data_IF_263461483435
#
_entry.id   IF_263461483435
#
_cell.length_a   1.000
_cell.length_b   1.000
_cell.length_c   1.000
_cell.angle_alpha   90.00
_cell.angle_beta   90.00
_cell.angle_gamma   90.00
#
_symmetry.space_group_name_H-M   'P 1'
#
loop_
_entity.id
_entity.type
_entity.pdbx_description
1 polymer ?
#
# COMPACT_ATOMS: atom_id res chain seq x y z
N UNK A 1 -9.46 4.34 34.02
CA UNK A 1 -9.38 5.16 33.00
C UNK A 1 -9.58 5.40 32.06
N UNK A 2 -10.61 5.60 30.88
CA UNK A 2 -11.54 5.26 29.58
C UNK A 2 -10.03 4.68 28.44
N UNK A 3 -9.94 4.02 28.03
CA UNK A 3 -8.81 3.78 26.75
C UNK A 3 -9.41 5.09 25.81
N UNK A 4 -8.46 5.83 25.28
CA UNK A 4 -8.67 6.52 24.59
C UNK A 4 -8.48 5.76 22.93
N UNK A 5 -9.67 5.84 23.04
CA UNK A 5 -10.35 6.00 21.59
C UNK A 5 -9.27 6.52 20.05
N UNK A 6 -8.78 6.17 19.88
CA UNK A 6 -8.30 6.76 18.58
C UNK A 6 -9.11 6.99 17.97
N UNK A 7 -9.01 8.67 17.84
CA UNK A 7 -10.39 9.12 17.20
C UNK A 7 -9.88 8.87 15.69
N UNK A 8 -10.74 8.99 14.65
CA UNK A 8 -10.28 7.97 13.25
C UNK A 8 -9.99 8.80 11.92
N UNK A 9 -8.90 8.19 11.49
CA UNK A 9 -8.82 8.96 9.94
C UNK A 9 -9.98 8.34 9.00
N UNK A 10 -10.84 8.11 9.71
CA UNK A 10 -12.21 7.66 8.60
C UNK A 10 -12.85 9.11 7.84
N UNK A 11 -13.41 9.93 8.67
CA UNK A 11 -14.01 11.00 8.05
C UNK A 11 -13.67 11.83 6.66
N UNK A 12 -12.30 12.02 6.38
CA UNK A 12 -12.13 12.19 5.17
C UNK A 12 -11.87 11.78 3.48
N UNK A 13 -11.46 10.00 4.11
CA UNK A 13 -11.86 9.29 3.04
C UNK A 13 -13.37 9.22 2.69
N UNK A 14 -14.22 9.09 3.81
CA UNK A 14 -15.72 8.42 3.28
C UNK A 14 -16.27 9.87 2.65
N UNK A 15 -15.76 11.69 3.23
CA UNK A 15 -15.86 12.08 2.45
C UNK A 15 -15.87 11.88 1.16
N UNK A 16 -14.52 11.67 0.93
CA UNK A 16 -13.94 11.45 -0.12
C UNK A 16 -14.68 10.94 -1.33
N UNK A 17 -15.24 9.71 -0.80
CA UNK A 17 -15.88 8.66 -1.71
C UNK A 17 -17.61 8.89 -1.67
N UNK A 18 -18.38 9.68 -0.84
CA UNK A 18 -18.93 10.64 -0.82
C UNK A 18 -19.37 11.64 -1.87
N UNK A 19 -17.72 12.61 -1.97
CA UNK A 19 -17.84 13.87 -3.09
C UNK A 19 -17.94 13.14 -4.60
N UNK A 20 -17.53 11.79 -4.61
CA UNK A 20 -17.76 11.13 -6.03
C UNK A 20 -19.11 11.07 -6.29
N UNK A 21 -20.47 10.67 -5.17
CA UNK A 21 -21.12 10.51 -5.66
C UNK A 21 -22.16 11.46 -6.51
N UNK A 22 -21.17 13.32 -5.78
CA UNK A 22 -22.04 14.21 -6.60
C UNK A 22 -21.73 14.25 -7.71
N UNK A 23 -21.05 13.38 -8.64
CA UNK A 23 -20.94 13.50 -10.12
C UNK A 23 -21.86 12.71 -10.78
N UNK A 24 -22.72 12.02 -9.98
CA UNK A 24 -24.53 11.74 -11.10
C UNK A 24 -25.23 13.15 -10.74
N UNK A 25 -25.38 13.67 -10.06
CA UNK A 25 -26.14 15.03 -10.34
C UNK A 25 -25.54 16.36 -11.38
N UNK A 26 -24.46 16.05 -11.01
CA UNK A 26 -23.42 16.50 -12.22
C UNK A 26 -23.38 16.59 -13.80
N UNK A 27 -24.04 14.77 -14.20
CA UNK A 27 -23.66 14.78 -15.33
C UNK A 27 -25.50 14.69 -15.77
N UNK A 28 -26.03 14.79 -14.65
CA UNK A 28 -27.63 14.72 -15.30
C UNK A 28 -27.95 16.07 -15.39
N UNK A 29 -27.31 17.25 -14.37
CA UNK A 29 -27.66 18.79 -14.91
C UNK A 29 -26.93 19.24 -16.47
N UNK A 30 -26.51 18.32 -16.80
CA UNK A 30 -25.57 18.46 -17.97
C UNK A 30 -26.21 17.75 -19.20
N UNK A 31 -26.88 16.95 -18.84
CA UNK A 31 -28.05 16.15 -20.00
C UNK A 31 -29.15 17.26 -19.93
N UNK A 32 -29.79 18.12 -19.32
CA UNK A 32 -30.29 19.45 -19.43
C UNK A 32 -29.67 20.11 -20.69
N UNK A 33 -28.77 20.81 -20.30
CA UNK A 33 -27.59 21.36 -21.72
C UNK A 33 -28.15 21.05 -23.16
N UNK A 34 -28.41 19.61 -23.08
CA UNK A 34 -28.33 18.82 -24.21
C UNK A 34 -29.56 18.97 -25.12
N UNK A 35 -30.87 19.41 -24.47
CA UNK A 35 -31.76 19.52 -24.77
C UNK A 35 -32.81 21.35 -24.36
N UNK A 36 -31.56 21.90 -24.59
CA UNK A 36 -31.45 23.35 -24.97
C UNK A 36 -31.81 23.28 -26.35
N UNK A 37 -33.23 23.90 -26.81
CA UNK A 37 -33.56 24.12 -28.04
C UNK A 37 -32.32 25.22 -28.65
N UNK A 38 -31.31 26.34 -28.67
CA UNK A 38 -30.53 26.80 -28.90
C UNK A 38 -29.49 26.00 -29.35
N UNK A 39 -29.05 24.47 -28.92
CA UNK A 39 -28.45 23.93 -28.88
C UNK A 39 -28.35 22.82 -30.30
N UNK A 40 -29.93 22.63 -30.80
CA UNK A 40 -30.35 21.89 -31.61
C UNK A 40 -30.04 22.21 -32.99
N UNK A 41 -29.71 23.30 -33.18
CA UNK A 41 -29.84 24.10 -34.37
C UNK A 41 -28.60 24.02 -35.42
N UNK A 42 -27.72 23.22 -34.99
CA UNK A 42 -26.22 23.23 -36.05
C UNK A 42 -26.62 21.47 -36.32
N UNK A 43 -26.32 21.56 -37.92
CA UNK A 43 -27.00 19.91 -38.54
C UNK A 43 -25.36 20.10 -39.12
N UNK A 44 -24.26 19.98 -39.40
CA UNK A 44 -23.23 19.63 -40.06
C UNK A 44 -22.21 18.78 -39.36
N UNK A 45 -22.20 18.94 -38.20
CA UNK A 45 -21.28 18.06 -36.99
C UNK A 45 -21.76 16.48 -36.81
N UNK A 46 -22.68 16.15 -37.10
CA UNK A 46 -23.20 14.82 -37.14
C UNK A 46 -22.90 13.27 -38.19
N UNK A 47 -21.58 13.84 -38.97
CA UNK A 47 -21.11 13.59 -40.13
C UNK A 47 -19.30 13.19 -39.53
N UNK A 48 -18.83 13.10 -38.39
CA UNK A 48 -18.12 13.41 -37.71
C UNK A 48 -17.76 11.62 -37.27
N UNK A 49 -16.96 11.05 -37.75
CA UNK A 49 -16.66 9.50 -37.21
C UNK A 49 -16.84 8.93 -35.75
N UNK A 50 -16.91 9.50 -34.95
CA UNK A 50 -16.59 9.60 -33.45
C UNK A 50 -18.32 9.14 -33.24
N UNK A 51 -19.19 9.83 -33.97
CA UNK A 51 -20.92 10.15 -33.53
C UNK A 51 -21.29 8.62 -34.13
N UNK A 52 -20.76 8.41 -35.56
CA UNK A 52 -21.64 7.19 -36.24
C UNK A 52 -21.09 5.89 -35.39
N UNK A 53 -20.19 6.10 -34.47
CA UNK A 53 -19.51 4.33 -33.87
C UNK A 53 -19.46 4.78 -32.40
N UNK A 54 -19.91 5.60 -31.32
CA UNK A 54 -19.58 5.72 -30.37
C UNK A 54 -18.90 4.56 -29.57
N UNK A 55 -19.51 3.74 -29.56
CA UNK A 55 -19.44 2.19 -28.82
C UNK A 55 -18.26 2.13 -29.08
N UNK A 56 -17.51 2.15 -30.57
CA UNK A 56 -16.46 2.04 -30.81
C UNK A 56 -15.11 2.39 -30.31
N UNK A 57 -15.53 4.05 -29.71
CA UNK A 57 -14.06 4.84 -28.78
C UNK A 57 -14.53 4.55 -27.32
N UNK A 58 -16.17 3.93 -27.02
CA UNK A 58 -16.07 3.97 -25.32
C UNK A 58 -15.41 3.04 -24.97
N UNK A 59 -16.00 1.84 -25.65
CA UNK A 59 -15.64 0.50 -25.09
C UNK A 59 -14.06 0.20 -24.91
N UNK A 60 -12.95 0.45 -26.14
CA UNK A 60 -11.64 0.75 -25.67
C UNK A 60 -10.93 1.20 -24.15
N UNK A 61 -11.73 2.30 -23.40
CA UNK A 61 -11.54 3.11 -22.26
C UNK A 61 -11.79 1.99 -21.15
N UNK A 62 -13.06 1.30 -21.17
CA UNK A 62 -13.72 0.82 -20.11
C UNK A 62 -12.64 -0.47 -20.30
N UNK A 63 -12.45 -0.77 -21.77
CA UNK A 63 -11.65 -2.37 -21.24
C UNK A 63 -10.52 -2.21 -21.05
N UNK A 64 -9.71 -1.09 -21.34
CA UNK A 64 -8.35 -0.82 -21.11
C UNK A 64 -8.12 -0.89 -19.72
N UNK A 65 -9.12 -0.22 -19.00
CA UNK A 65 -9.17 0.34 -17.52
C UNK A 65 -9.56 -1.03 -16.53
N UNK A 66 -10.26 -2.29 -17.24
CA UNK A 66 -10.36 -3.41 -16.37
C UNK A 66 -9.62 -4.22 -17.20
N UNK A 67 -9.14 -3.92 -17.99
CA UNK A 67 -8.02 -4.82 -18.72
C UNK A 67 -6.59 -4.38 -17.90
N UNK A 68 -6.52 -3.73 -17.43
CA UNK A 68 -5.25 -3.16 -16.66
C UNK A 68 -5.06 -3.79 -14.87
N UNK A 69 -6.22 -3.64 -14.68
CA UNK A 69 -6.17 -4.36 -13.17
C UNK A 69 -5.93 -5.64 -13.69
N UNK A 70 -6.82 -6.35 -14.18
CA UNK A 70 -6.33 -7.96 -14.63
C UNK A 70 -5.00 -8.64 -14.42
N UNK A 71 -4.22 -7.42 -15.15
CA UNK A 71 -3.16 -7.40 -15.89
C UNK A 71 -2.17 -7.37 -14.70
N UNK A 72 -2.80 -6.33 -13.67
CA UNK A 72 -2.00 -6.19 -12.66
C UNK A 72 -2.26 -7.17 -11.59
N UNK A 73 -3.35 -7.85 -11.40
CA UNK A 73 -3.89 -9.04 -10.89
C UNK A 73 -2.96 -10.45 -10.94
N UNK A 74 -2.94 -10.59 -12.40
CA UNK A 74 -2.00 -11.85 -13.35
C UNK A 74 -0.81 -11.47 -12.50
N UNK A 75 -0.07 -10.56 -13.10
CA UNK A 75 1.36 -9.40 -12.10
C UNK A 75 1.38 -10.10 -10.86
N UNK A 76 0.45 -9.16 -9.92
CA UNK A 76 0.76 -10.16 -8.56
C UNK A 76 0.61 -11.54 -8.15
N UNK A 77 0.29 -12.22 -8.80
CA UNK A 77 0.49 -13.62 -8.68
C UNK A 77 1.62 -14.65 -8.63
N UNK A 78 2.40 -13.93 -9.52
CA UNK A 78 3.17 -14.24 -10.60
C UNK A 78 4.55 -13.97 -9.30
N UNK A 79 4.10 -12.79 -9.06
CA UNK A 79 5.63 -12.39 -8.25
C UNK A 79 5.10 -11.90 -7.09
N UNK A 80 4.44 -12.09 -6.44
CA UNK A 80 3.82 -11.74 -5.01
C UNK A 80 4.63 -10.59 -4.03
N UNK A 81 3.95 -9.17 -4.58
CA UNK A 81 4.89 -8.38 -3.77
C UNK A 81 4.12 -8.11 -2.62
N UNK A 82 4.65 -7.01 -1.91
CA UNK A 82 4.47 -6.58 -0.48
C UNK A 82 2.88 -6.03 -0.39
N UNK A 83 2.63 -6.37 0.45
CA UNK A 83 1.20 -5.83 0.33
C UNK A 83 1.26 -4.34 0.72
N UNK A 84 2.11 -3.18 0.91
CA UNK A 84 2.24 -2.05 1.08
C UNK A 84 2.87 -1.73 -0.35
N UNK A 85 3.47 -2.21 -0.80
CA UNK A 85 3.78 -2.01 -2.30
C UNK A 85 2.67 -2.01 -3.08
N UNK A 86 1.97 -2.96 -3.25
CA UNK A 86 0.58 -3.32 -3.94
C UNK A 86 -0.81 -2.40 -3.84
N UNK A 87 -0.16 -2.15 -2.27
CA UNK A 87 -1.73 -0.95 -1.68
C UNK A 87 -1.59 0.49 -2.27
N UNK A 88 -0.19 0.70 -2.13
CA UNK A 88 0.66 1.77 -2.90
C UNK A 88 -0.31 2.72 -4.09
N UNK A 89 0.59 0.91 -5.14
CA UNK A 89 0.45 1.54 -6.43
C UNK A 89 -0.87 1.41 -6.90
N UNK A 90 -1.97 0.63 -6.12
CA UNK A 90 -3.67 0.17 -6.66
C UNK A 90 -3.84 1.95 -6.56
N UNK A 91 -4.07 2.39 -5.18
CA UNK A 91 -4.51 3.56 -4.55
C UNK A 91 -3.52 5.08 -5.66
N UNK A 92 -2.03 4.67 -6.16
CA UNK A 92 -1.81 5.66 -7.05
C UNK A 92 -2.65 5.46 -8.53
N UNK A 93 -2.60 4.32 -9.00
CA UNK A 93 -3.54 3.93 -9.99
C UNK A 93 -5.08 4.72 -9.93
N UNK A 94 -5.60 4.34 -8.65
CA UNK A 94 -6.88 4.59 -8.53
C UNK A 94 -7.13 6.09 -8.77
N UNK A 95 -6.56 7.00 -7.59
CA UNK A 95 -6.97 8.37 -7.45
C UNK A 95 -6.02 8.84 -8.87
N UNK A 96 -4.88 8.69 -9.27
CA UNK A 96 -4.57 9.30 -10.24
C UNK A 96 -5.42 9.11 -11.39
N UNK A 97 -6.11 7.73 -11.87
CA UNK A 97 -6.75 7.77 -13.04
C UNK A 97 -8.79 8.82 -12.68
N UNK A 98 -8.78 9.12 -11.24
CA UNK A 98 -10.24 9.55 -11.15
C UNK A 98 -9.94 11.21 -11.27
N UNK A 99 -8.19 11.37 -10.52
CA UNK A 99 -8.20 13.24 -10.99
C UNK A 99 -8.37 12.89 -12.61
N UNK A 100 -7.31 12.48 -13.47
CA UNK A 100 -7.81 11.98 -15.14
C UNK A 100 -9.09 12.61 -15.44
N UNK A 101 -10.10 11.60 -14.91
CA UNK A 101 -11.53 12.26 -15.17
C UNK A 101 -12.36 13.59 -14.69
N UNK A 102 -11.03 13.78 -13.97
CA UNK A 102 -11.72 15.10 -13.28
C UNK A 102 -11.66 16.07 -14.17
N UNK A 103 -10.36 16.50 -14.95
CA UNK A 103 -9.43 17.34 -15.61
C UNK A 103 -10.01 17.47 -16.87
N UNK A 104 -10.11 16.21 -17.00
CA UNK A 104 -10.52 16.09 -19.00
C UNK A 104 -11.89 16.86 -19.22
N UNK A 105 -12.62 16.84 -18.28
CA UNK A 105 -14.06 17.80 -18.93
C UNK A 105 -13.97 18.71 -18.55
N UNK A 106 -12.93 19.19 -17.88
CA UNK A 106 -13.00 20.87 -17.39
C UNK A 106 -12.48 21.26 -18.75
N UNK A 107 -11.30 20.43 -19.34
CA UNK A 107 -10.49 21.41 -20.04
C UNK A 107 -11.53 20.87 -21.70
N UNK A 108 -11.99 20.17 -21.96
CA UNK A 108 -12.53 19.85 -22.93
C UNK A 108 -13.70 21.03 -23.09
N UNK A 109 -14.30 21.60 -21.92
CA UNK A 109 -15.27 22.38 -22.11
C UNK A 109 -14.61 23.83 -22.09
N UNK A 110 -13.21 23.95 -21.90
CA UNK A 110 -12.52 25.36 -22.46
C UNK A 110 -12.27 25.43 -23.88
N UNK A 111 -11.67 23.71 -24.23
CA UNK A 111 -11.46 24.18 -25.90
C UNK A 111 -12.17 23.78 -27.06
N UNK A 112 -13.69 22.81 -26.27
CA UNK A 112 -14.66 22.50 -27.35
C UNK A 112 -15.79 23.15 -27.20
N UNK A 113 -15.75 24.13 -26.50
CA UNK A 113 -16.99 25.15 -26.03
C UNK A 113 -18.23 25.37 -26.90
N UNK A 114 -18.50 24.68 -27.79
CA UNK A 114 -19.56 24.80 -28.58
C UNK A 114 -19.95 23.33 -29.11
N UNK A 115 -19.05 22.42 -29.18
CA UNK A 115 -19.19 21.43 -29.33
C UNK A 115 -19.85 20.08 -27.91
N UNK A 116 -21.28 20.52 -27.89
CA UNK A 116 -21.97 20.30 -26.64
C UNK A 116 -21.77 19.02 -26.43
N UNK A 117 -22.08 18.42 -27.16
CA UNK A 117 -22.51 16.75 -27.68
C UNK A 117 -21.24 15.85 -27.10
N UNK A 118 -19.95 16.43 -27.98
CA UNK A 118 -18.86 15.52 -27.75
C UNK A 118 -18.33 16.03 -26.66
N UNK A 119 -18.57 17.08 -25.97
CA UNK A 119 -18.27 17.35 -24.05
C UNK A 119 -18.94 16.17 -23.48
N UNK A 120 -20.50 16.26 -23.57
CA UNK A 120 -21.43 15.01 -22.60
C UNK A 120 -20.91 13.93 -23.38
N UNK A 121 -20.47 13.29 -23.61
CA UNK A 121 -19.85 11.95 -24.23
C UNK A 121 -18.66 12.05 -23.06
N UNK A 122 -17.72 12.87 -23.74
CA UNK A 122 -16.49 12.62 -22.95
C UNK A 122 -16.53 12.81 -21.59
N UNK A 123 -17.48 13.63 -20.64
CA UNK A 123 -18.23 13.66 -19.94
C UNK A 123 -18.41 12.44 -19.12
N UNK A 124 -19.67 11.64 -19.55
CA UNK A 124 -20.07 10.31 -19.63
C UNK A 124 -18.86 9.13 -19.72
N UNK A 125 -18.26 9.09 -20.47
CA UNK A 125 -16.90 8.65 -20.34
C UNK A 125 -16.04 8.37 -18.95
N UNK A 126 -15.60 9.91 -18.79
CA UNK A 126 -14.64 10.15 -17.71
C UNK A 126 -15.74 9.86 -16.37
N UNK A 127 -17.21 10.20 -16.24
CA UNK A 127 -18.25 9.52 -15.02
C UNK A 127 -17.87 7.84 -14.54
N UNK A 128 -18.08 7.33 -15.85
CA UNK A 128 -18.40 6.12 -15.62
C UNK A 128 -16.62 5.27 -15.49
N UNK A 129 -15.79 5.89 -15.80
CA UNK A 129 -14.21 5.93 -15.96
C UNK A 129 -14.18 5.98 -14.23
N UNK A 130 -14.51 6.85 -13.67
CA UNK A 130 -14.33 7.05 -12.17
C UNK A 130 -14.59 6.73 -11.28
N UNK A 131 -16.07 5.79 -11.50
CA UNK A 131 -16.39 4.25 -10.85
C UNK A 131 -15.72 3.37 -10.95
N UNK A 132 -15.10 3.01 -12.07
CA UNK A 132 -14.47 2.10 -12.70
C UNK A 132 -13.06 1.97 -11.63
N UNK A 133 -12.38 3.02 -11.81
CA UNK A 133 -11.45 3.79 -10.83
C UNK A 133 -11.34 3.13 -9.30
N UNK A 134 -12.55 3.87 -8.55
CA UNK A 134 -13.00 3.68 -7.32
C UNK A 134 -13.10 2.13 -6.96
N UNK A 135 -13.89 1.58 -7.94
CA UNK A 135 -14.53 0.03 -7.43
C UNK A 135 -12.88 -0.60 -7.76
N UNK A 136 -12.15 -0.63 -9.22
CA UNK A 136 -11.35 -1.91 -9.37
C UNK A 136 -10.11 -1.51 -8.52
N UNK A 137 -9.32 -0.13 -8.00
CA UNK A 137 -8.36 0.45 -7.14
C UNK A 137 -8.54 1.21 -5.72
N UNK A 138 -9.30 1.54 -5.23
CA UNK A 138 -9.80 2.17 -3.96
C UNK A 138 -10.31 1.35 -2.92
N UNK A 139 -11.44 0.84 -3.37
CA UNK A 139 -12.23 0.30 -2.95
C UNK A 139 -11.76 -1.00 -2.06
N UNK A 140 -10.95 -1.80 -2.27
CA UNK A 140 -10.23 -2.71 -1.90
C UNK A 140 -9.35 -2.57 -0.62
N UNK A 141 -9.17 -1.60 -1.21
CA UNK A 141 -7.83 -0.91 0.14
C UNK A 141 -8.69 0.38 1.01
N UNK A 142 -9.43 0.38 0.70
CA UNK A 142 -10.59 1.60 1.62
C UNK A 142 -10.13 1.40 3.14
N UNK A 143 -10.71 0.33 3.63
CA UNK A 143 -10.95 0.00 4.91
C UNK A 143 -9.86 -0.46 5.77
N UNK A 144 -8.75 -0.91 5.06
CA UNK A 144 -7.07 -1.40 5.08
C UNK A 144 -6.00 -0.28 5.24
N UNK A 145 -6.09 0.80 4.96
CA UNK A 145 -4.94 1.88 4.91
C UNK A 145 -5.82 2.99 5.78
N UNK A 146 -4.64 3.35 6.18
CA UNK A 146 -4.72 5.17 7.13
C UNK A 146 -3.37 5.45 7.05
N UNK A 147 -3.19 6.61 7.87
CA UNK A 147 -1.90 7.63 8.06
C UNK A 147 -1.36 6.78 9.24
N UNK A 148 0.02 7.59 9.09
CA UNK A 148 1.50 6.95 9.28
C UNK A 148 0.72 6.58 11.13
N UNK A 149 0.97 6.23 12.01
CA UNK A 149 0.96 6.36 13.77
C UNK A 149 1.80 7.26 14.38
N UNK A 150 2.99 7.78 13.91
CA UNK A 150 3.90 8.43 14.10
C UNK A 150 2.69 9.88 13.72
N UNK A 151 2.83 10.87 15.31
CA UNK A 151 1.85 11.52 15.33
C UNK A 151 2.80 13.29 14.21
N UNK A 152 4.07 13.09 13.77
CA UNK A 152 4.53 14.20 13.12
C UNK A 152 4.48 13.71 11.83
N UNK A 153 4.08 12.58 11.25
CA UNK A 153 3.84 12.38 9.77
C UNK A 153 2.35 12.41 9.62
N UNK A 154 1.73 11.93 10.71
CA UNK A 154 0.39 12.45 10.32
C UNK A 154 -0.53 13.87 10.83
N UNK A 155 0.91 14.74 11.03
CA UNK A 155 0.34 16.25 10.78
C UNK A 155 1.02 16.87 9.19
N UNK A 156 1.95 15.86 9.19
CA UNK A 156 2.52 16.57 7.90
C UNK A 156 1.47 16.16 6.83
N UNK A 157 0.72 14.85 6.95
CA UNK A 157 -0.41 14.26 5.74
C UNK A 157 -1.93 15.77 5.88
N UNK A 158 -1.74 15.77 7.36
CA UNK A 158 -3.08 16.83 7.31
C UNK A 158 -2.61 18.42 6.82
N UNK A 159 -1.58 18.78 7.39
CA UNK A 159 -1.23 20.22 5.86
C UNK A 159 -0.89 19.37 4.86
N UNK A 160 -0.39 18.81 4.11
CA UNK A 160 -0.10 18.17 2.85
C UNK A 160 -1.80 18.15 1.91
N UNK A 161 -2.26 17.67 2.68
CA UNK A 161 -3.79 17.63 2.06
C UNK A 161 -4.20 18.91 1.72
N UNK A 162 -3.96 20.00 3.14
CA UNK A 162 -4.48 21.37 3.06
C UNK A 162 -3.73 22.37 1.99
N UNK A 163 -2.39 22.13 1.65
CA UNK A 163 -1.89 22.60 0.62
C UNK A 163 -2.18 22.65 -0.62
N UNK A 164 -2.65 21.08 -1.05
CA UNK A 164 -2.99 20.68 -1.94
C UNK A 164 -4.25 21.11 -2.67
N UNK A 165 -4.98 20.92 -1.59
CA UNK A 165 -6.88 22.06 -1.38
C UNK A 165 -6.61 23.11 -2.28
N UNK A 166 -5.90 24.25 -1.02
CA UNK A 166 -5.06 25.11 -1.22
C UNK A 166 -4.82 25.32 -2.63
N UNK A 167 -3.88 24.77 -3.17
CA UNK A 167 -3.29 25.18 -4.32
C UNK A 167 -4.08 24.76 -5.58
N UNK A 168 -4.99 24.01 -5.34
CA UNK A 168 -5.60 23.45 -6.74
C UNK A 168 -6.72 24.31 -6.69
N UNK A 169 -7.16 25.17 -5.59
CA UNK A 169 -8.18 26.34 -5.80
C UNK A 169 -7.62 27.57 -6.29
N UNK A 170 -6.44 27.81 -5.89
CA UNK A 170 -5.76 29.14 -6.68
C UNK A 170 -5.51 29.24 -7.86
N UNK A 171 -4.92 27.48 -8.48
CA UNK A 171 -4.46 27.01 -9.92
C UNK A 171 -5.97 27.40 -10.95
N UNK A 172 -7.17 26.83 -10.17
CA UNK A 172 -8.40 26.87 -10.94
C UNK A 172 -9.01 28.47 -10.98
N UNK A 173 -9.06 29.47 -9.96
CA UNK A 173 -9.38 30.54 -10.47
C UNK A 173 -8.48 31.27 -11.02
N UNK A 174 -7.44 31.23 -10.97
CA UNK A 174 -6.03 31.08 -12.25
C UNK A 174 -5.99 30.84 -13.70
N UNK A 175 -6.38 29.97 -13.78
CA UNK A 175 -7.19 29.56 -15.13
C UNK A 175 -8.37 29.99 -15.58
N UNK A 176 -9.29 29.93 -14.98
CA UNK A 176 -10.65 30.71 -14.71
C UNK A 176 -10.45 32.38 -15.40
N UNK A 177 -9.74 33.02 -14.66
CA UNK A 177 -9.23 34.22 -15.10
C UNK A 177 -8.63 34.48 -16.14
N UNK A 178 -7.68 33.79 -16.44
CA UNK A 178 -6.57 33.43 -17.80
C UNK A 178 -7.30 33.10 -19.15
N UNK A 179 -8.29 31.98 -19.10
CA UNK A 179 -8.70 31.19 -20.25
C UNK A 179 -10.18 31.68 -20.68
N UNK A 180 -11.08 32.13 -19.28
CA UNK A 180 -12.17 32.23 -19.42
C UNK A 180 -13.06 33.86 -19.45
N UNK A 181 -12.41 34.36 -18.45
CA UNK A 181 -12.90 35.50 -18.44
C UNK A 181 -12.74 36.61 -19.32
N UNK A 182 -13.59 37.29 -20.08
CA UNK A 182 -13.59 38.16 -20.81
C UNK A 182 -13.07 37.89 -22.37
N UNK A 183 -13.17 36.80 -22.24
CA UNK A 183 -12.87 36.51 -23.52
C UNK A 183 -14.27 35.98 -24.23
N UNK A 184 -15.09 35.15 -23.79
CA UNK A 184 -16.37 34.67 -24.03
C UNK A 184 -18.00 35.43 -23.85
N UNK A 185 -18.99 35.56 -23.64
CA UNK A 185 -20.07 36.06 -23.58
C UNK A 185 -20.66 35.78 -22.41
N UNK A 186 -20.98 36.49 -21.73
CA UNK A 186 -21.35 36.72 -19.99
C UNK A 186 -22.74 35.31 -19.88
N UNK A 187 -23.17 34.69 -20.25
CA UNK A 187 -23.90 33.39 -20.96
C UNK A 187 -22.86 32.18 -20.43
N UNK A 188 -22.25 32.38 -21.74
CA UNK A 188 -21.39 31.51 -21.50
C UNK A 188 -19.75 31.15 -20.79
N UNK A 189 -19.95 32.43 -19.98
CA UNK A 189 -18.78 32.80 -18.76
C UNK A 189 -19.30 31.80 -17.69
N UNK A 190 -20.65 32.05 -17.49
CA UNK A 190 -21.39 31.62 -16.16
C UNK A 190 -21.36 29.94 -16.22
N UNK A 191 -21.96 29.77 -17.62
CA UNK A 191 -22.08 28.31 -17.44
C UNK A 191 -20.62 27.57 -17.27
N UNK A 192 -19.50 28.23 -17.79
CA UNK A 192 -18.47 27.70 -18.14
C UNK A 192 -17.69 27.56 -16.22
N UNK A 193 -17.58 28.54 -15.73
CA UNK A 193 -17.31 28.84 -14.29
C UNK A 193 -17.67 27.89 -13.75
N UNK A 194 -19.35 27.73 -13.66
CA UNK A 194 -20.05 26.79 -12.81
C UNK A 194 -19.91 24.89 -12.92
N UNK A 195 -19.26 25.18 -14.45
CA UNK A 195 -19.10 23.29 -14.57
C UNK A 195 -17.51 23.31 -14.01
N UNK A 196 -16.90 24.30 -14.34
CA UNK A 196 -15.30 24.53 -13.53
C UNK A 196 -15.34 23.93 -12.03
N UNK A 197 -16.27 24.72 -11.69
CA UNK A 197 -16.35 24.90 -10.26
C UNK A 197 -16.76 23.40 -9.54
N UNK A 198 -17.57 22.89 -9.77
CA UNK A 198 -18.76 21.60 -9.98
C UNK A 198 -17.31 20.24 -9.68
N UNK A 199 -16.70 20.23 -10.78
CA UNK A 199 -15.84 19.16 -11.13
C UNK A 199 -14.76 19.59 -10.30
N UNK A 200 -13.88 20.65 -10.08
CA UNK A 200 -12.94 21.17 -9.02
C UNK A 200 -13.21 20.89 -7.32
N UNK A 201 -14.89 20.82 -7.32
CA UNK A 201 -15.12 20.49 -5.94
C UNK A 201 -15.13 18.94 -5.64
N UNK A 202 -15.83 18.54 -6.73
CA UNK A 202 -15.51 16.86 -6.66
C UNK A 202 -14.18 16.39 -6.52
N UNK A 203 -13.56 16.95 -7.14
CA UNK A 203 -11.80 16.21 -7.53
C UNK A 203 -10.95 16.61 -6.39
N UNK A 204 -11.00 17.92 -5.65
CA UNK A 204 -9.92 18.26 -5.03
C UNK A 204 -9.96 17.17 -3.54
N UNK A 205 -10.64 16.72 -2.98
CA UNK A 205 -10.34 15.60 -2.37
C UNK A 205 -9.22 14.73 -2.67
N UNK A 206 -9.61 14.16 -4.14
CA UNK A 206 -8.60 13.62 -4.41
C UNK A 206 -7.32 13.69 -4.75
N UNK A 207 -6.93 15.19 -5.58
CA UNK A 207 -5.80 15.55 -5.43
C UNK A 207 -5.10 15.75 -3.58
N UNK A 208 -5.79 15.49 -2.97
CA UNK A 208 -5.09 15.62 -1.80
C UNK A 208 -4.49 14.46 -1.29
N UNK A 209 -5.51 13.37 -1.13
CA UNK A 209 -5.37 11.99 -1.25
C UNK A 209 -4.18 11.65 -1.90
N UNK A 210 -4.23 11.90 -3.52
CA UNK A 210 -3.18 11.73 -3.87
C UNK A 210 -1.85 11.69 -3.35
N UNK A 211 -1.62 13.31 -3.23
CA UNK A 211 -0.41 13.63 -2.95
C UNK A 211 0.58 12.65 -1.92
N UNK A 212 -1.05 12.62 -0.24
CA UNK A 212 -0.41 11.56 0.67
C UNK A 212 0.42 10.21 -0.05
N UNK A 213 -0.89 9.55 -0.76
CA UNK A 213 -0.27 8.34 -0.93
C UNK A 213 1.11 8.07 -2.03
N UNK A 214 0.93 9.00 -2.20
CA UNK A 214 2.60 9.78 -3.49
C UNK A 214 4.09 9.54 -2.26
N UNK A 215 3.94 10.59 -1.73
CA UNK A 215 4.40 10.75 -0.69
C UNK A 215 4.82 9.53 0.76
N UNK A 216 4.13 8.44 0.26
CA UNK A 216 4.52 6.83 0.98
C UNK A 216 4.00 7.14 2.34
N UNK A 217 3.04 7.97 3.01
CA UNK A 217 2.60 8.28 4.38
C UNK A 217 1.74 7.84 5.20
N UNK A 218 0.94 6.86 3.99
CA UNK A 218 0.03 5.79 4.20
C UNK A 218 0.57 4.52 5.21
N UNK A 219 0.01 3.57 5.74
CA UNK A 219 0.00 2.46 6.58
C UNK A 219 -1.17 1.64 5.99
N UNK A 220 -0.66 0.44 6.19
CA UNK A 220 -1.59 -0.76 5.98
C UNK A 220 -1.79 -0.73 7.61
N UNK A 221 -3.76 -1.09 8.13
CA UNK A 221 -3.72 -1.70 9.03
C UNK A 221 -3.63 -2.93 9.02
N UNK A 222 -2.81 -3.43 9.58
CA UNK A 222 -2.45 -4.86 9.58
C UNK A 222 -4.21 -5.20 10.74
N UNK A 223 -4.92 -6.10 9.71
CA UNK A 223 -5.78 -6.90 10.92
C UNK A 223 -5.35 -7.49 11.65
N UNK A 224 -4.70 -7.10 13.34
CA UNK A 224 -4.63 -8.28 13.78
C UNK A 224 -5.30 -9.79 13.64
N UNK A 225 -5.13 -9.98 13.12
CA UNK A 225 -5.24 -11.43 13.52
C UNK A 225 -4.14 -12.02 14.81
N UNK A 226 -5.07 -11.86 15.87
CA UNK A 226 -4.58 -13.03 17.54
C UNK A 226 -4.78 -13.95 16.64
N UNK A 227 -3.34 -14.28 15.89
CA UNK A 227 -2.85 -15.89 16.54
C UNK A 227 -1.90 -14.87 17.15
N UNK A 228 -1.76 -14.76 18.57
CA UNK A 228 -0.48 -14.63 19.58
C UNK A 228 -0.84 -16.22 19.25
N UNK A 229 0.61 -16.88 19.20
CA UNK A 229 1.29 -17.58 19.33
C UNK A 229 0.84 -18.06 20.74
N UNK A 230 0.00 -19.23 20.93
CA UNK A 230 -0.30 -19.49 22.22
C UNK A 230 0.84 -19.76 23.23
N UNK A 231 1.33 -18.98 23.87
CA UNK A 231 2.43 -19.25 24.65
C UNK A 231 2.19 -20.61 25.91
N UNK A 232 2.51 -21.83 24.84
CA UNK A 232 2.01 -22.88 25.84
C UNK A 232 3.23 -22.83 26.60
N UNK A 233 2.26 -22.58 28.09
CA UNK A 233 3.58 -22.52 29.49
C UNK A 233 4.27 -23.74 29.38
N UNK A 234 5.98 -23.82 28.81
CA UNK A 234 6.84 -24.06 29.36
C UNK A 234 6.85 -23.97 30.52
N UNK A 235 6.17 -24.32 31.69
CA UNK A 235 6.78 -24.14 32.96
C UNK A 235 5.41 -25.04 33.93
N UNK A 236 5.85 -26.28 34.47
CA UNK A 236 5.67 -26.71 34.75
C UNK A 236 6.14 -28.47 34.54
N UNK A 237 7.54 -28.49 34.49
CA UNK A 237 7.80 -30.21 34.69
C UNK A 237 9.18 -30.44 35.18
N UNK A 238 9.40 -29.65 36.05
CA UNK A 238 10.65 -30.10 37.02
C UNK A 238 11.03 -29.44 38.71
N UNK A 239 9.63 -30.46 39.30
CA UNK A 239 9.81 -29.73 40.62
C UNK A 239 10.25 -31.44 41.11
N UNK A 240 10.99 -31.89 41.89
CA UNK A 240 11.36 -33.04 42.84
C UNK A 240 11.07 -33.42 43.55
N UNK A 241 10.12 -34.67 43.82
CA UNK A 241 9.60 -35.01 44.85
C UNK A 241 9.91 -36.44 45.05
N UNK A 242 11.13 -36.85 46.06
CA UNK A 242 11.52 -37.71 46.96
C UNK A 242 10.38 -38.34 47.30
N UNK A 243 9.72 -39.47 46.98
CA UNK A 243 9.52 -40.48 48.32
C UNK A 243 9.58 -41.84 48.07
N UNK A 244 9.77 -42.67 48.64
CA UNK A 244 9.91 -44.03 48.63
C UNK A 244 8.78 -44.70 48.25
N UNK A 245 9.19 -46.02 47.17
CA UNK A 245 8.92 -47.43 47.48
C UNK A 245 8.68 -48.34 46.68
N UNK A 246 9.47 -49.51 46.15
CA UNK A 246 9.49 -50.63 45.84
C UNK A 246 8.63 -51.26 44.79
N UNK A 247 8.52 -51.62 43.31
CA UNK A 247 8.10 -52.80 42.90
C UNK A 247 9.29 -52.77 41.51
N UNK A 248 10.20 -53.86 41.28
CA UNK A 248 10.55 -54.53 40.46
C UNK A 248 9.41 -55.25 39.50
N UNK A 249 9.45 -55.07 37.97
CA UNK A 249 9.08 -56.02 36.89
C UNK A 249 9.96 -55.84 36.17
N UNK A 250 10.34 -57.14 35.60
CA UNK A 250 11.26 -57.92 34.57
C UNK A 250 10.87 -57.64 32.78
N UNK A 251 11.63 -57.29 32.17
CA UNK A 251 11.71 -58.44 30.47
C UNK A 251 10.73 -58.17 29.50
N UNK A 252 11.10 -58.09 28.42
CA UNK A 252 12.53 -58.41 27.57
C UNK A 252 13.14 -57.78 26.14
N UNK A 253 14.33 -57.70 26.24
CA UNK A 253 15.09 -57.84 25.11
C UNK A 253 14.15 -58.22 23.53
N UNK A 254 14.07 -57.36 22.46
CA UNK A 254 14.22 -58.28 21.25
C UNK A 254 15.17 -56.79 20.20
N UNK A 255 16.01 -57.84 19.19
CA UNK A 255 17.12 -57.81 18.72
C UNK A 255 17.30 -56.74 17.37
N UNK A 256 17.93 -56.01 16.99
CA UNK A 256 18.98 -55.62 15.72
C UNK A 256 17.94 -55.08 14.84
N UNK A 257 18.41 -54.11 13.74
CA UNK A 257 19.43 -54.08 13.31
C UNK A 257 20.36 -52.75 12.67
N UNK A 258 21.67 -52.74 13.29
CA UNK A 258 22.63 -51.96 12.97
C UNK A 258 23.04 -51.67 11.17
N UNK A 259 22.89 -50.10 11.13
CA UNK A 259 23.94 -49.32 10.58
C UNK A 259 24.42 -47.98 11.22
N UNK A 260 26.12 -48.71 11.23
CA UNK A 260 27.52 -48.24 11.21
C UNK A 260 27.59 -47.03 10.68
N UNK A 261 27.28 -46.27 11.07
CA UNK A 261 28.61 -44.91 10.32
C UNK A 261 28.71 -43.84 11.74
N UNK A 262 29.72 -44.42 12.54
CA UNK A 262 30.65 -43.69 13.38
C UNK A 262 31.60 -42.90 12.65
N UNK A 263 31.49 -41.76 12.26
CA UNK A 263 32.78 -40.75 12.67
C UNK A 263 32.44 -40.02 13.13
N UNK A 264 33.53 -40.57 14.33
CA UNK A 264 33.83 -39.52 14.98
C UNK A 264 34.38 -38.47 15.22
N UNK A 265 34.16 -37.40 15.33
CA UNK A 265 33.89 -35.82 15.42
C UNK A 265 32.94 -35.03 16.66
N UNK A 266 33.89 -34.68 17.58
CA UNK A 266 32.91 -33.64 18.38
C UNK A 266 32.27 -32.85 18.14
N UNK A 267 31.52 -32.73 17.57
CA UNK A 267 30.41 -32.18 17.25
C UNK A 267 30.12 -30.71 17.55
N UNK A 268 31.06 -29.33 17.68
CA UNK A 268 31.24 -28.22 17.99
C UNK A 268 29.97 -27.55 17.13
N UNK A 269 28.91 -27.61 16.94
CA UNK A 269 28.06 -27.64 16.07
C UNK A 269 26.91 -26.32 16.67
N UNK A 270 27.48 -26.12 17.89
CA UNK A 270 26.43 -24.29 18.23
C UNK A 270 27.64 -23.53 18.50
N UNK A 271 28.99 -23.22 18.57
CA UNK A 271 30.22 -22.34 18.56
C UNK A 271 30.88 -22.07 17.06
N UNK A 272 30.25 -21.99 16.07
CA UNK A 272 30.27 -21.17 15.18
C UNK A 272 29.63 -20.81 14.28
N UNK A 273 29.96 -19.95 13.44
CA UNK A 273 29.19 -19.45 12.80
C UNK A 273 29.12 -20.04 11.44
N UNK A 274 27.49 -20.64 10.95
CA UNK A 274 27.42 -21.54 9.89
C UNK A 274 27.53 -20.66 8.61
N UNK A 275 28.21 -19.48 8.51
CA UNK A 275 28.46 -19.22 7.22
C UNK A 275 29.71 -18.70 7.27
N UNK A 276 31.13 -18.58 7.69
CA UNK A 276 32.15 -18.16 7.72
C UNK A 276 32.91 -19.81 8.14
N UNK A 277 32.38 -20.13 8.65
CA UNK A 277 32.48 -21.52 9.73
C UNK A 277 33.93 -21.06 10.53
N UNK A 278 34.17 -19.86 11.10
CA UNK A 278 34.68 -19.15 12.49
C UNK A 278 33.94 -19.65 13.92
N UNK A 279 34.76 -19.84 14.89
CA UNK A 279 34.35 -20.22 16.26
C UNK A 279 33.93 -18.20 16.59
N UNK A 280 32.86 -18.61 17.45
CA UNK A 280 32.58 -17.20 17.76
C UNK A 280 33.32 -16.52 19.07
N UNK A 281 33.62 -15.16 18.99
CA UNK A 281 34.27 -14.73 20.37
C UNK A 281 33.67 -13.68 20.48
N UNK A 282 34.08 -12.93 21.61
CA UNK A 282 33.80 -11.73 22.08
C UNK A 282 34.23 -10.44 21.27
N UNK A 283 34.98 -10.82 20.74
CA UNK A 283 35.86 -9.58 20.19
C UNK A 283 35.77 -9.39 18.42
N UNK A 284 36.61 -10.98 18.03
CA UNK A 284 36.38 -10.81 16.44
C UNK A 284 35.31 -11.50 15.85
N UNK A 285 34.67 -12.36 16.08
CA UNK A 285 33.42 -13.16 15.76
C UNK A 285 32.35 -13.22 16.18
N UNK A 286 31.67 -11.99 16.43
CA UNK A 286 30.60 -11.96 17.59
C UNK A 286 29.57 -12.04 16.88
N UNK A 287 28.76 -13.20 17.75
CA UNK A 287 27.31 -13.85 17.08
C UNK A 287 25.56 -12.97 17.83
N UNK A 288 25.52 -12.49 17.10
CA UNK A 288 24.24 -11.58 16.84
C UNK A 288 22.48 -12.65 16.44
N UNK A 289 21.81 -11.97 17.03
CA UNK A 289 20.80 -12.34 17.10
C UNK A 289 19.94 -12.12 15.55
N UNK A 290 19.66 -12.84 14.67
CA UNK A 290 18.39 -12.13 14.15
C UNK A 290 17.16 -11.72 14.27
N UNK A 291 16.62 -10.74 14.82
CA UNK A 291 15.76 -10.43 15.56
C UNK A 291 13.95 -10.96 15.26
N UNK A 292 14.08 -10.76 13.66
CA UNK A 292 12.90 -11.48 13.07
C UNK A 292 12.81 -12.87 12.85
N UNK A 293 13.92 -13.93 13.25
CA UNK A 293 13.87 -15.15 13.62
C UNK A 293 14.72 -16.11 14.74
N UNK A 294 15.71 -15.22 15.19
CA UNK A 294 16.10 -16.05 16.38
C UNK A 294 17.79 -16.62 16.06
N UNK A 295 17.76 -16.72 14.42
CA UNK A 295 18.98 -17.56 14.14
C UNK A 295 20.29 -16.29 14.44
N UNK A 296 21.63 -17.28 14.95
CA UNK A 296 22.33 -16.65 15.27
C UNK A 296 23.94 -16.45 14.25
N UNK A 297 24.28 -15.46 13.51
CA UNK A 297 25.43 -15.01 12.61
C UNK A 297 26.28 -14.31 13.29
N UNK A 298 27.58 -14.29 12.68
CA UNK A 298 28.43 -13.74 13.34
C UNK A 298 28.32 -12.25 12.45
N UNK A 299 28.67 -10.99 13.27
CA UNK A 299 28.76 -9.39 12.81
C UNK A 299 29.20 -9.33 11.56
N UNK A 300 30.12 -9.73 11.12
CA UNK A 300 30.85 -9.33 9.79
C UNK A 300 30.29 -10.25 8.69
N UNK A 301 29.22 -11.57 9.07
CA UNK A 301 28.86 -11.87 8.00
C UNK A 301 27.77 -11.06 7.78
N UNK A 302 26.75 -11.15 8.80
CA UNK A 302 25.67 -9.92 8.39
C UNK A 302 26.12 -8.49 7.26
N UNK A 303 27.09 -8.15 7.83
CA UNK A 303 27.04 -7.21 7.28
C UNK A 303 27.65 -7.25 5.56
N UNK A 304 28.05 -8.57 5.24
CA UNK A 304 27.95 -9.34 3.42
C UNK A 304 26.27 -9.33 3.27
N UNK A 305 25.56 -9.25 3.85
CA UNK A 305 24.66 -9.64 3.73
C UNK A 305 23.49 -8.84 2.08
N UNK A 306 23.13 -9.21 1.51
CA UNK A 306 22.36 -8.58 0.54
C UNK A 306 21.07 -8.08 1.11
N UNK A 307 21.28 -6.25 0.79
CA UNK A 307 20.14 -5.46 1.20
C UNK A 307 18.50 -5.81 0.51
N UNK A 308 17.83 -5.64 1.49
CA UNK A 308 16.31 -5.79 0.44
C UNK A 308 15.84 -4.48 0.51
N UNK A 309 16.18 -3.98 1.28
CA UNK A 309 15.99 -2.22 2.03
C UNK A 309 16.91 -1.51 2.53
N UNK A 310 16.70 -0.17 2.51
CA UNK A 310 18.11 0.86 3.52
C UNK A 310 17.92 0.45 5.08
N UNK A 311 17.32 -0.63 5.34
CA UNK A 311 17.15 -0.86 6.99
C UNK A 311 16.92 -2.70 7.25
N UNK A 312 17.26 -3.46 6.28
CA UNK A 312 16.45 -4.54 6.49
C UNK A 312 17.63 -5.95 5.60
N UNK A 313 18.18 -6.65 6.29
CA UNK A 313 18.75 -8.20 5.42
C UNK A 313 17.33 -9.26 5.74
N UNK A 314 17.78 -10.32 4.76
CA UNK A 314 17.01 -11.55 5.04
C UNK A 314 18.06 -12.31 5.62
N UNK A 315 17.70 -13.39 6.98
CA UNK A 315 17.90 -14.70 7.10
C UNK A 315 18.54 -15.59 6.08
N UNK A 316 19.76 -15.99 6.16
CA UNK A 316 20.12 -17.04 5.29
C UNK A 316 19.37 -18.42 5.51
N UNK A 317 19.24 -18.36 6.80
CA UNK A 317 17.90 -20.28 6.90
C UNK A 317 17.02 -20.11 6.37
N UNK A 318 16.07 -19.05 6.77
CA UNK A 318 15.18 -19.23 6.69
C UNK A 318 14.26 -18.27 5.95
N UNK A 319 14.98 -17.28 5.66
CA UNK A 319 14.99 -16.09 4.80
C UNK A 319 13.64 -14.88 5.03
N UNK A 320 13.34 -15.20 6.61
CA UNK A 320 12.19 -14.09 7.71
C UNK A 320 13.48 -12.79 7.39
N UNK A 321 12.86 -11.52 7.37
CA UNK A 321 13.29 -10.45 7.24
C UNK A 321 13.75 -9.51 8.61
N UNK A 322 15.02 -9.28 8.88
CA UNK A 322 15.63 -8.85 9.85
C UNK A 322 15.68 -7.47 10.07
N UNK A 323 15.15 -6.30 10.58
CA UNK A 323 15.21 -4.84 10.38
C UNK A 323 16.72 -4.82 11.44
N UNK A 324 17.32 -3.91 10.64
CA UNK A 324 18.75 -3.13 11.30
C UNK A 324 17.97 -1.49 11.91
N UNK A 325 18.72 -1.46 13.13
CA UNK A 325 18.54 -0.28 13.96
C UNK A 325 19.47 0.47 13.01
N UNK A 326 19.13 1.87 12.84
CA UNK A 326 20.41 2.88 11.94
C UNK A 326 21.47 2.11 10.70
N UNK A 327 20.77 1.00 9.83
CA UNK A 327 21.55 0.35 9.24
C UNK A 327 22.56 -0.41 9.94
N UNK A 328 23.51 -0.73 10.96
CA UNK A 328 24.00 -0.95 11.52
C UNK A 328 24.33 -2.52 11.89
N UNK A 329 24.61 -3.33 11.58
CA UNK A 329 24.59 -4.90 12.05
C UNK A 329 24.80 -4.78 13.43
N UNK A 330 25.86 -3.95 13.85
CA UNK A 330 26.46 -3.89 15.56
C UNK A 330 24.96 -3.72 16.87
N UNK A 331 24.06 -2.79 15.93
CA UNK A 331 23.30 -2.89 16.58
C UNK A 331 21.93 -3.84 17.07
N UNK A 332 22.58 -5.18 16.39
CA UNK A 332 21.77 -6.42 16.83
C UNK A 332 22.02 -7.05 18.06
N UNK A 333 21.06 -7.42 19.08
CA UNK A 333 21.60 -7.97 19.89
C UNK A 333 22.52 -9.59 19.55
N UNK A 334 23.52 -8.84 20.62
CA UNK A 334 24.80 -10.23 20.83
C UNK A 334 23.88 -11.35 21.40
N UNK A 335 24.05 -12.54 20.84
CA UNK A 335 23.95 -14.02 21.18
C UNK A 335 24.26 -14.38 22.94
N UNK A 336 24.42 -13.88 23.85
CA UNK A 336 24.99 -14.26 25.15
C UNK A 336 24.53 -15.61 25.63
N UNK A 337 24.12 -16.69 25.36
CA UNK A 337 23.94 -17.68 25.56
C UNK A 337 25.12 -18.97 24.98
N UNK A 338 25.51 -18.45 23.48
CA UNK A 338 26.61 -19.11 22.81
C UNK A 338 28.04 -18.04 23.15
N UNK A 339 28.13 -17.20 23.90
CA UNK A 339 29.50 -17.13 24.27
C UNK A 339 29.53 -17.36 25.56
N UNK A 340 28.72 -17.45 26.62
CA UNK A 340 28.91 -18.22 27.71
C UNK A 340 28.99 -19.96 27.41
N UNK A 341 28.36 -20.71 26.53
CA UNK A 341 28.74 -22.04 26.16
C UNK A 341 29.99 -21.91 25.70
N UNK A 342 30.89 -20.93 24.96
CA UNK A 342 31.77 -20.83 24.43
C UNK A 342 33.11 -20.49 25.39
N UNK A 343 32.58 -19.81 26.37
CA UNK A 343 33.35 -19.42 27.91
C UNK A 343 33.75 -20.75 28.57
N UNK A 344 32.40 -21.88 28.45
CA UNK A 344 32.30 -22.76 29.67
C UNK A 344 33.39 -23.90 29.16
N UNK A 345 33.68 -23.85 27.84
CA UNK A 345 34.28 -24.62 27.21
C UNK A 345 35.74 -24.34 27.26
N UNK A 346 36.14 -23.24 27.16
CA UNK A 346 37.39 -22.63 27.48
C UNK A 346 37.86 -22.74 29.11
N UNK A 347 37.03 -23.39 29.84
CA UNK A 347 37.66 -23.55 31.30
C UNK A 347 38.05 -25.02 31.66
#
# INVERSE_FOLDING_TARGET
MAVRDAERPKPFKDFLLFTQLIHFPILYASMGILHDPDNLHHPEWAKTLLYQHPILYIFPVFAAIIGLKLALVAWDESYKPVKFTKCRRDLSIGYGGMIACGIIPQVLKVILMERVKDLILFSAVCAVSNFLFIGLFVLEHHENYGTTKKESKRVFARILRTIMILLQIIVTVTLENHFVRGKYSEKQTIHTEMWICMYTVCYIPCTAEFAVVLAGWIRLKEKLYTVAPKRESYRDLHRPTTNHLSRMVTVPTVAREEEHDETTGNSTSGTECNICMLRYSTTTVVPRMLVGCGHTVCQECIHKFPRQDIQSVLCPFCRNPTSLPDNLPNHLPKNYAVLDIIHNLEK
#
